data_IF_652884371199
#
_entry.id   IF_652884371199
#
_cell.length_a   1.000
_cell.length_b   1.000
_cell.length_c   1.000
_cell.angle_alpha   90.00
_cell.angle_beta   90.00
_cell.angle_gamma   90.00
#
_symmetry.space_group_name_H-M   'P 1'
#
loop_
_entity.id
_entity.type
_entity.pdbx_description
1 polymer ?
#
# COMPACT_ATOMS: atom_id res chain seq x y z
N UNK A 1 3.78 -38.70 -22.22
CA UNK A 1 3.26 -36.79 -22.05
C UNK A 1 4.20 -35.57 -22.09
N UNK A 2 4.45 -35.01 -22.88
CA UNK A 2 5.02 -33.89 -22.50
C UNK A 2 4.28 -32.92 -21.38
N UNK A 3 5.21 -32.83 -20.32
CA UNK A 3 4.80 -32.10 -19.75
C UNK A 3 4.90 -30.48 -20.19
N UNK A 4 3.12 -30.02 -20.04
CA UNK A 4 3.00 -28.54 -20.45
C UNK A 4 3.96 -27.59 -19.95
N UNK A 5 4.79 -26.68 -19.87
CA UNK A 5 6.08 -25.96 -19.50
C UNK A 5 4.65 -25.17 -19.42
N UNK A 6 5.04 -24.51 -17.84
CA UNK A 6 4.21 -23.81 -16.60
C UNK A 6 4.38 -22.41 -17.88
N UNK A 7 3.32 -21.67 -17.62
CA UNK A 7 3.36 -20.55 -18.36
C UNK A 7 3.48 -19.28 -17.06
N UNK A 8 4.44 -18.82 -17.56
CA UNK A 8 4.55 -16.97 -16.83
C UNK A 8 3.18 -16.62 -16.30
N UNK A 9 2.87 -16.44 -14.72
CA UNK A 9 1.86 -15.65 -14.37
C UNK A 9 1.83 -14.36 -13.83
N UNK A 10 1.47 -13.73 -14.90
CA UNK A 10 1.45 -12.53 -14.10
C UNK A 10 0.16 -11.85 -13.53
N UNK A 11 0.32 -11.22 -12.18
CA UNK A 11 -0.82 -10.80 -11.36
C UNK A 11 -1.66 -9.44 -11.48
N UNK A 12 -1.26 -8.96 -12.39
CA UNK A 12 -1.33 -7.56 -12.94
C UNK A 12 -1.07 -6.88 -14.00
N UNK A 13 -1.23 -6.29 -14.74
CA UNK A 13 -0.92 -5.54 -16.38
C UNK A 13 0.30 -5.01 -16.00
N UNK A 14 0.93 -4.32 -14.78
CA UNK A 14 1.77 -3.53 -14.73
C UNK A 14 3.11 -4.53 -14.53
N UNK A 15 3.01 -5.48 -14.27
CA UNK A 15 4.07 -6.97 -14.26
C UNK A 15 4.57 -7.14 -15.65
N UNK A 16 3.16 -7.11 -16.78
CA UNK A 16 4.19 -7.33 -18.03
C UNK A 16 5.06 -6.74 -18.53
N UNK A 17 6.19 -7.26 -19.21
CA UNK A 17 6.66 -6.54 -19.60
C UNK A 17 6.85 -5.54 -21.03
N UNK A 18 6.50 -4.63 -21.05
CA UNK A 18 5.99 -3.22 -22.05
C UNK A 18 6.84 -4.12 -23.07
N UNK A 19 6.06 -3.89 -24.19
CA UNK A 19 7.20 -4.31 -25.99
C UNK A 19 7.55 -5.42 -25.88
N UNK A 20 6.72 -6.55 -25.24
CA UNK A 20 7.21 -8.00 -25.10
C UNK A 20 6.33 -9.00 -25.80
N UNK A 21 4.88 -8.62 -24.86
CA UNK A 21 4.02 -9.11 -25.04
C UNK A 21 2.88 -8.75 -24.99
N UNK A 22 1.65 -8.86 -25.85
CA UNK A 22 0.52 -8.30 -26.00
C UNK A 22 -0.89 -9.54 -25.67
N UNK A 23 -2.08 -9.30 -25.88
CA UNK A 23 -3.14 -9.85 -26.27
C UNK A 23 -3.66 -10.07 -27.50
N UNK A 24 -4.26 -11.56 -27.78
CA UNK A 24 -4.72 -11.18 -29.26
C UNK A 24 -5.73 -10.22 -29.57
N UNK A 25 -6.52 -9.41 -28.57
CA UNK A 25 -7.04 -8.13 -29.45
C UNK A 25 -6.12 -6.66 -29.32
N UNK A 26 -4.98 -6.95 -28.50
CA UNK A 26 -4.09 -5.74 -28.65
C UNK A 26 -3.00 -5.75 -29.95
N UNK A 27 -2.90 -7.25 -30.27
CA UNK A 27 -2.43 -7.16 -31.43
C UNK A 27 -2.81 -7.16 -32.89
N UNK A 28 -4.24 -7.13 -32.83
CA UNK A 28 -5.45 -6.41 -33.91
C UNK A 28 -5.49 -5.17 -33.51
N UNK A 29 -5.17 -4.50 -32.30
CA UNK A 29 -5.69 -3.04 -32.22
C UNK A 29 -4.46 -2.20 -32.57
N UNK A 30 -3.18 -3.08 -33.13
CA UNK A 30 -2.51 -1.76 -33.08
C UNK A 30 -2.86 -0.99 -34.85
N UNK A 31 -1.56 0.00 -35.19
CA UNK A 31 -1.98 0.38 -36.98
C UNK A 31 -1.69 -0.73 -37.61
N UNK A 32 -0.73 -1.55 -37.76
CA UNK A 32 -0.81 -2.51 -38.57
C UNK A 32 -1.08 -3.73 -37.78
N UNK A 33 -2.51 -4.39 -38.17
CA UNK A 33 -2.47 -5.60 -37.08
C UNK A 33 -1.57 -7.05 -37.67
N UNK A 34 -1.24 -7.15 -36.25
CA UNK A 34 -0.62 -8.55 -36.17
C UNK A 34 -1.60 -9.92 -35.42
N UNK A 35 -1.47 -11.26 -36.09
CA UNK A 35 -2.14 -12.35 -35.19
C UNK A 35 -0.64 -12.62 -34.52
N UNK A 36 -1.31 -13.75 -33.57
CA UNK A 36 -0.43 -15.01 -32.72
C UNK A 36 0.21 -15.76 -33.69
N UNK A 37 1.45 -15.84 -34.07
CA UNK A 37 2.15 -16.82 -34.68
C UNK A 37 2.78 -18.17 -34.01
N UNK A 38 2.30 -18.08 -32.84
CA UNK A 38 2.48 -19.02 -31.74
C UNK A 38 1.56 -19.34 -30.31
N UNK A 39 1.93 -19.99 -29.62
CA UNK A 39 1.25 -20.49 -28.43
C UNK A 39 1.07 -19.27 -27.73
N UNK A 40 0.04 -19.31 -26.20
CA UNK A 40 0.31 -18.07 -25.39
C UNK A 40 1.58 -18.36 -24.83
N UNK A 41 1.93 -17.43 -24.43
CA UNK A 41 3.78 -17.83 -23.77
C UNK A 41 3.87 -17.34 -22.22
N UNK A 42 2.50 -16.58 -21.73
CA UNK A 42 2.15 -16.12 -20.29
C UNK A 42 0.82 -16.22 -20.25
N UNK A 43 0.66 -15.98 -19.47
CA UNK A 43 -0.92 -15.23 -18.75
C UNK A 43 -0.91 -13.93 -17.61
N UNK A 44 -2.16 -13.20 -17.90
CA UNK A 44 -2.24 -11.80 -16.83
C UNK A 44 -3.58 -11.99 -16.28
N UNK A 45 -3.46 -11.73 -14.77
CA UNK A 45 -4.82 -11.30 -14.05
C UNK A 45 -5.26 -9.70 -14.60
N UNK A 46 -6.38 -9.08 -14.77
CA UNK A 46 -7.33 -7.86 -14.97
C UNK A 46 -8.42 -8.41 -15.25
N UNK A 47 -9.28 -7.14 -15.25
CA UNK A 47 -10.68 -6.65 -15.27
C UNK A 47 -11.21 -6.80 -16.62
N UNK A 48 -11.82 -7.25 -17.23
CA UNK A 48 -12.80 -7.62 -18.43
C UNK A 48 -13.63 -6.03 -18.78
N UNK A 49 -13.76 -5.97 -19.95
CA UNK A 49 -14.80 -4.48 -20.28
C UNK A 49 -16.02 -4.72 -19.49
N UNK A 50 -16.41 -5.72 -18.88
CA UNK A 50 -17.60 -6.08 -17.38
C UNK A 50 -16.97 -5.36 -16.27
N UNK A 51 -15.81 -4.79 -16.22
CA UNK A 51 -15.31 -4.96 -14.90
C UNK A 51 -15.41 -6.36 -14.18
N UNK A 52 -15.34 -7.54 -14.47
CA UNK A 52 -15.17 -8.66 -13.83
C UNK A 52 -13.63 -9.45 -13.78
N UNK A 53 -13.28 -10.15 -12.89
CA UNK A 53 -12.16 -10.70 -13.04
C UNK A 53 -11.54 -11.51 -13.90
N UNK A 54 -10.94 -11.36 -14.32
CA UNK A 54 -10.47 -12.47 -15.67
C UNK A 54 -8.77 -12.81 -16.37
N UNK A 55 -8.36 -13.61 -16.53
CA UNK A 55 -7.20 -13.98 -17.18
C UNK A 55 -7.08 -14.44 -18.61
N UNK A 56 -5.99 -13.21 -19.14
CA UNK A 56 -5.82 -12.93 -20.45
C UNK A 56 -4.28 -13.51 -21.25
N UNK A 57 -4.77 -14.23 -21.84
CA UNK A 57 -3.71 -15.40 -22.68
C UNK A 57 -2.98 -13.89 -23.25
N UNK A 58 -1.75 -13.99 -23.24
CA UNK A 58 -0.18 -13.43 -23.51
C UNK A 58 0.76 -13.98 -24.50
N UNK A 59 0.28 -13.42 -25.73
CA UNK A 59 1.62 -14.01 -26.81
C UNK A 59 2.73 -12.50 -27.12
N UNK A 60 3.80 -13.68 -27.35
CA UNK A 60 5.06 -12.56 -27.71
C UNK A 60 5.08 -12.05 -29.46
N UNK A 61 5.22 -10.84 -29.33
CA UNK A 61 4.94 -9.72 -30.10
C UNK A 61 6.20 -10.23 -30.84
N UNK A 62 7.58 -10.81 -30.74
CA UNK A 62 8.25 -11.29 -31.59
C UNK A 62 8.24 -12.25 -32.56
N UNK A 63 7.22 -13.49 -31.92
CA UNK A 63 6.65 -14.09 -32.31
C UNK A 63 5.30 -13.95 -33.27
N UNK A 64 4.70 -12.95 -33.30
CA UNK A 64 3.55 -12.64 -33.82
C UNK A 64 3.75 -12.55 -35.56
N UNK A 65 2.69 -12.61 -36.19
CA UNK A 65 2.97 -12.21 -37.78
C UNK A 65 2.01 -11.40 -37.90
N UNK A 66 2.25 -10.12 -39.49
CA UNK A 66 1.37 -9.68 -39.65
C UNK A 66 0.20 -10.48 -40.57
N UNK A 67 -0.79 -9.62 -40.27
CA UNK A 67 -2.30 -10.13 -40.82
C UNK A 67 -2.30 -10.24 -42.17
N UNK A 68 -3.11 -10.75 -43.06
CA UNK A 68 -3.19 -10.69 -44.56
C UNK A 68 -3.94 -9.51 -45.16
N UNK A 69 -3.89 -8.39 -44.57
CA UNK A 69 -4.72 -7.42 -44.91
C UNK A 69 -3.31 -6.30 -45.51
N UNK A 70 -3.62 -6.05 -47.36
CA UNK A 70 -3.41 -5.16 -48.29
C UNK A 70 -3.58 -4.20 -47.32
N UNK A 71 -2.31 -2.81 -48.13
CA UNK A 71 -2.08 -1.46 -47.99
C UNK A 71 -3.65 -0.81 -48.22
N UNK A 72 -4.06 -1.15 -49.04
CA UNK A 72 -5.40 -0.58 -49.01
C UNK A 72 -6.90 -0.99 -48.37
N UNK A 73 -6.75 -2.23 -47.86
CA UNK A 73 -7.64 -2.47 -46.91
C UNK A 73 -7.31 -1.86 -45.66
N UNK A 74 -5.65 -1.84 -45.08
CA UNK A 74 -5.29 -1.19 -44.00
C UNK A 74 -5.91 0.72 -43.97
N UNK A 75 -5.69 1.28 -45.22
CA UNK A 75 -6.21 2.01 -45.44
C UNK A 75 -7.81 2.64 -45.33
N UNK A 76 -8.21 1.46 -45.95
CA UNK A 76 -9.47 1.66 -45.48
C UNK A 76 -10.09 1.55 -44.63
N UNK A 77 -9.39 0.71 -43.67
CA UNK A 77 -10.45 0.46 -42.31
C UNK A 77 -9.91 1.87 -41.15
N UNK A 78 -8.50 2.61 -41.87
CA UNK A 78 -8.08 3.38 -40.49
C UNK A 78 -9.09 4.35 -40.97
N UNK A 79 -9.81 4.94 -42.08
CA UNK A 79 -10.60 5.98 -42.42
C UNK A 79 -11.85 5.48 -42.09
N UNK A 80 -12.26 4.36 -42.03
CA UNK A 80 -13.67 3.59 -41.14
C UNK A 80 -13.33 3.80 -39.58
N UNK A 81 -12.26 3.92 -39.06
CA UNK A 81 -12.19 3.56 -37.61
C UNK A 81 -12.69 5.12 -36.62
N UNK A 82 -13.86 4.51 -35.82
CA UNK A 82 -14.71 5.34 -35.20
C UNK A 82 -13.87 5.12 -33.99
N UNK A 83 -13.12 4.13 -33.73
CA UNK A 83 -12.16 3.98 -32.32
C UNK A 83 -11.02 4.72 -32.29
N UNK A 84 -11.32 5.95 -31.81
CA UNK A 84 -9.91 6.48 -30.85
C UNK A 84 -9.01 6.57 -31.68
N UNK A 85 -8.96 7.89 -32.36
CA UNK A 85 -7.69 8.92 -32.57
C UNK A 85 -5.93 8.12 -32.17
N UNK A 86 -5.62 7.81 -33.26
CA UNK A 86 -4.04 7.26 -32.91
C UNK A 86 -2.62 8.37 -33.10
N UNK A 87 -3.56 9.60 -32.49
CA UNK A 87 -2.72 11.30 -32.41
C UNK A 87 -2.72 11.39 -31.02
N UNK A 88 -1.83 11.73 -29.92
CA UNK A 88 -2.42 12.82 -28.81
C UNK A 88 -2.84 13.38 -28.87
N UNK A 89 -3.76 14.10 -28.58
CA UNK A 89 -4.17 15.33 -28.62
C UNK A 89 -3.31 16.63 -27.72
N UNK A 90 -2.52 16.24 -27.15
CA UNK A 90 -1.45 16.54 -26.20
C UNK A 90 -0.22 16.81 -26.65
N UNK A 91 0.39 15.81 -27.34
CA UNK A 91 1.54 15.72 -27.92
C UNK A 91 1.91 15.61 -28.96
N UNK A 92 0.92 15.26 -29.95
CA UNK A 92 0.88 14.78 -31.31
C UNK A 92 1.76 13.30 -31.38
N UNK A 93 2.12 12.92 -30.38
CA UNK A 93 2.34 11.67 -30.66
C UNK A 93 1.92 10.44 -31.09
N UNK A 94 2.13 9.56 -32.31
CA UNK A 94 1.28 8.50 -33.05
C UNK A 94 1.52 6.94 -32.54
N UNK A 95 1.20 6.27 -31.43
CA UNK A 95 1.05 5.35 -30.66
C UNK A 95 0.85 3.92 -31.70
N UNK A 96 1.23 3.12 -31.84
CA UNK A 96 0.57 2.28 -32.02
C UNK A 96 -0.51 1.40 -32.65
N UNK A 97 -0.93 1.58 -31.15
CA UNK A 97 -2.39 1.26 -29.83
C UNK A 97 -2.93 2.51 -30.34
N UNK A 98 -4.40 2.46 -29.85
CA UNK A 98 -5.55 3.68 -29.77
C UNK A 98 -5.01 4.48 -28.77
N UNK A 99 -4.74 5.48 -28.69
CA UNK A 99 -4.93 6.77 -27.91
C UNK A 99 -5.90 6.42 -26.42
N UNK A 100 -5.68 6.12 -25.35
CA UNK A 100 -6.30 6.26 -24.10
C UNK A 100 -7.57 7.51 -23.86
N UNK A 101 -8.45 7.11 -23.83
CA UNK A 101 -9.28 8.34 -23.25
C UNK A 101 -9.02 8.68 -21.94
N UNK A 102 -8.70 9.44 -21.08
CA UNK A 102 -8.69 10.15 -19.86
C UNK A 102 -9.29 11.69 -20.14
N UNK A 103 -10.35 11.73 -19.40
CA UNK A 103 -11.80 12.66 -19.18
C UNK A 103 -12.00 12.84 -20.23
N UNK A 104 -11.50 14.34 -20.65
CA UNK A 104 -11.97 14.46 -21.90
C UNK A 104 -11.01 14.44 -23.54
N UNK A 105 -9.97 13.64 -23.02
CA UNK A 105 -8.64 13.97 -23.75
C UNK A 105 -8.33 12.26 -24.49
N UNK A 106 -7.93 12.28 -25.47
CA UNK A 106 -7.54 11.16 -25.97
C UNK A 106 -5.45 11.39 -25.62
N UNK A 107 -5.62 10.94 -25.37
CA UNK A 107 -3.68 10.81 -24.91
C UNK A 107 -2.83 9.53 -25.26
N UNK A 108 -1.69 9.38 -25.63
CA UNK A 108 -0.55 8.21 -25.32
C UNK A 108 -0.84 7.78 -24.10
N UNK A 109 -0.34 6.95 -24.10
CA UNK A 109 0.54 6.00 -22.93
C UNK A 109 1.43 6.77 -22.34
N UNK A 110 2.29 7.88 -22.41
CA UNK A 110 2.63 8.40 -21.38
C UNK A 110 2.32 9.56 -21.19
N UNK A 111 1.42 10.54 -21.51
CA UNK A 111 0.79 11.93 -21.76
C UNK A 111 -0.01 11.47 -20.63
N UNK A 112 -1.03 10.24 -20.86
CA UNK A 112 -1.95 9.63 -20.33
C UNK A 112 -1.48 8.90 -18.66
N UNK A 113 -0.48 9.05 -18.10
CA UNK A 113 0.27 8.82 -17.14
C UNK A 113 0.40 9.98 -16.29
N UNK A 114 0.95 10.61 -17.05
CA UNK A 114 1.63 12.00 -16.51
C UNK A 114 -0.14 12.56 -15.88
N UNK A 115 -0.89 12.59 -16.83
CA UNK A 115 -2.07 12.98 -16.68
C UNK A 115 -2.63 12.65 -15.24
N UNK A 116 -3.09 10.79 -15.15
CA UNK A 116 -2.96 10.51 -13.63
C UNK A 116 -2.49 10.57 -12.13
N UNK A 117 -0.95 10.67 -12.89
CA UNK A 117 0.24 11.29 -11.57
C UNK A 117 -0.23 12.61 -11.21
N UNK A 118 -0.74 13.65 -12.67
CA UNK A 118 -1.33 14.86 -12.19
C UNK A 118 -2.75 14.79 -11.15
N UNK A 119 -3.69 13.95 -11.57
CA UNK A 119 -4.78 13.60 -10.54
C UNK A 119 -4.65 13.07 -9.62
N UNK A 120 -3.87 12.27 -9.31
CA UNK A 120 -3.17 11.55 -8.04
C UNK A 120 -2.57 12.60 -7.16
N UNK A 121 -1.87 13.72 -7.77
CA UNK A 121 -1.01 14.28 -6.77
C UNK A 121 -2.15 15.93 -6.17
N UNK A 122 -3.03 16.08 -7.00
CA UNK A 122 -4.09 17.01 -6.85
C UNK A 122 -4.83 16.14 -5.47
N UNK A 123 -5.37 14.82 -5.09
CA UNK A 123 -6.49 13.61 -4.42
C UNK A 123 -5.45 13.92 -3.17
N UNK A 124 -3.70 13.95 -3.44
CA UNK A 124 -3.18 13.70 -2.65
C UNK A 124 -3.16 15.37 -1.40
N UNK A 125 -3.18 16.48 -2.26
CA UNK A 125 -3.07 17.55 -1.69
C UNK A 125 -4.38 17.79 -1.13
N UNK A 126 -5.43 17.51 -1.44
CA UNK A 126 -6.91 17.27 -0.54
C UNK A 126 -6.55 16.24 0.69
N UNK A 127 -6.11 15.43 0.73
CA UNK A 127 -5.63 14.39 1.57
C UNK A 127 -4.86 15.11 2.62
N UNK A 128 -3.60 16.03 2.61
CA UNK A 128 -3.11 16.66 3.25
C UNK A 128 -3.50 17.45 4.14
N UNK A 129 -4.10 18.20 3.60
CA UNK A 129 -5.50 19.19 4.30
C UNK A 129 -6.60 18.20 5.69
N UNK A 130 -6.57 17.33 4.86
CA UNK A 130 -7.37 16.77 6.04
C UNK A 130 -6.54 15.87 7.33
N UNK A 131 -5.58 15.26 6.78
CA UNK A 131 -4.34 14.63 7.33
C UNK A 131 -4.23 16.35 8.76
N UNK A 132 -3.57 17.46 8.02
CA UNK A 132 -3.41 18.12 8.72
C UNK A 132 -4.71 19.01 9.93
N UNK A 133 -5.71 18.95 9.28
CA UNK A 133 -7.18 19.08 10.21
C UNK A 133 -7.23 17.94 11.40
N UNK A 134 -6.97 16.73 11.04
CA UNK A 134 -7.20 15.62 12.20
C UNK A 134 -5.84 15.74 12.94
N UNK A 135 -4.88 15.91 12.98
CA UNK A 135 -3.73 16.19 13.82
C UNK A 135 -3.16 17.43 14.46
N UNK A 136 -4.34 18.51 14.06
CA UNK A 136 -4.32 19.64 14.69
C UNK A 136 -5.96 19.28 15.69
N UNK A 137 -7.18 19.24 15.37
CA UNK A 137 -7.66 17.99 16.26
C UNK A 137 -7.38 17.11 17.62
N UNK A 138 -6.60 16.17 17.02
CA UNK A 138 -5.78 15.15 18.18
C UNK A 138 -5.39 16.01 19.48
N UNK A 139 -4.07 16.84 18.55
CA UNK A 139 -3.41 17.85 19.62
C UNK A 139 -4.08 18.98 20.43
N UNK A 140 -5.38 19.46 20.04
CA UNK A 140 -6.73 20.44 20.25
C UNK A 140 -7.24 20.12 21.55
N UNK A 141 -7.44 18.23 21.55
CA UNK A 141 -8.66 17.59 22.29
C UNK A 141 -7.99 17.64 23.63
N UNK A 142 -6.49 17.73 24.39
CA UNK A 142 -6.09 18.05 25.51
C UNK A 142 -6.15 16.48 26.63
N UNK A 143 -6.54 15.22 25.99
CA UNK A 143 -6.60 14.14 26.47
C UNK A 143 -5.90 13.44 25.48
N UNK A 144 -4.67 13.79 24.67
CA UNK A 144 -4.36 12.92 23.71
C UNK A 144 -2.64 11.79 24.41
N UNK A 145 -2.61 10.70 24.22
CA UNK A 145 -1.92 10.19 24.63
C UNK A 145 -0.68 9.38 23.39
N UNK A 146 0.10 9.75 23.00
CA UNK A 146 1.09 9.17 22.00
C UNK A 146 2.21 7.83 22.34
N UNK A 147 1.48 6.90 21.96
CA UNK A 147 1.80 5.29 22.66
C UNK A 147 2.86 4.27 21.37
N UNK A 148 4.32 4.38 21.91
CA UNK A 148 5.24 3.52 21.32
C UNK A 148 5.26 2.36 22.07
N UNK A 149 5.56 1.26 21.34
CA UNK A 149 5.88 -0.35 21.95
C UNK A 149 7.22 -0.98 21.03
N UNK A 150 8.04 -0.89 22.15
CA UNK A 150 9.29 -1.42 21.77
C UNK A 150 9.52 -3.29 21.78
N UNK A 151 9.45 -4.11 21.09
CA UNK A 151 9.70 -5.53 21.81
C UNK A 151 10.92 -6.14 21.60
N UNK A 152 11.40 -6.87 22.81
CA UNK A 152 12.16 -7.28 22.56
C UNK A 152 12.16 -8.84 21.64
N UNK A 153 12.80 -8.88 20.53
CA UNK A 153 12.97 -9.76 19.50
C UNK A 153 13.46 -11.15 20.99
N UNK A 154 12.97 -12.03 19.70
CA UNK A 154 13.34 -13.79 20.06
C UNK A 154 14.31 -14.53 18.74
N UNK A 155 13.90 -13.90 18.09
CA UNK A 155 14.49 -13.84 16.56
C UNK A 155 13.25 -15.03 15.88
N UNK A 156 13.76 -15.91 15.01
CA UNK A 156 13.15 -17.17 14.47
C UNK A 156 13.13 -18.57 14.91
N UNK A 157 12.11 -19.30 14.75
CA UNK A 157 12.08 -21.03 14.93
C UNK A 157 13.14 -21.20 14.03
N UNK A 158 13.40 -23.16 14.08
CA UNK A 158 14.37 -23.61 12.92
C UNK A 158 13.61 -23.55 11.51
N UNK A 159 11.93 -23.62 11.85
CA UNK A 159 10.86 -23.16 10.85
C UNK A 159 10.68 -22.10 9.74
N UNK A 160 12.17 -21.00 10.23
CA UNK A 160 11.75 -20.06 10.01
C UNK A 160 10.33 -19.07 10.55
N UNK A 161 10.03 -19.40 11.58
CA UNK A 161 8.81 -18.38 11.92
C UNK A 161 8.50 -17.43 13.00
N UNK A 162 9.16 -16.36 13.17
CA UNK A 162 9.06 -15.53 14.10
C UNK A 162 8.58 -16.11 15.35
N UNK A 163 9.65 -15.94 16.01
CA UNK A 163 8.85 -16.22 17.58
C UNK A 163 7.90 -15.05 18.56
N UNK A 164 7.10 -14.85 19.33
CA UNK A 164 6.65 -14.26 20.15
C UNK A 164 7.75 -13.22 21.11
N UNK A 165 7.67 -12.01 21.10
CA UNK A 165 8.66 -11.06 21.90
C UNK A 165 8.42 -11.77 23.29
N UNK A 166 9.72 -11.85 23.66
CA UNK A 166 9.82 -12.32 25.04
C UNK A 166 9.90 -11.01 26.11
N UNK A 167 9.62 -9.35 25.55
CA UNK A 167 9.40 -8.04 26.36
C UNK A 167 8.52 -6.99 25.34
N UNK A 168 8.02 -6.01 26.52
CA UNK A 168 7.56 -5.26 25.52
C UNK A 168 7.63 -4.01 26.83
N UNK A 169 8.91 -2.80 25.80
CA UNK A 169 8.22 -1.43 26.43
C UNK A 169 7.46 -0.35 25.48
N UNK A 170 6.27 -0.14 26.41
CA UNK A 170 5.38 0.93 26.18
C UNK A 170 5.74 1.91 26.98
N UNK A 171 6.33 2.81 25.60
CA UNK A 171 6.40 4.43 26.57
C UNK A 171 5.16 5.29 25.67
N UNK A 172 4.33 6.12 26.57
CA UNK A 172 2.70 7.03 26.42
C UNK A 172 3.52 8.78 26.90
N UNK A 173 3.44 9.32 25.84
CA UNK A 173 3.49 10.70 26.19
C UNK A 173 2.60 11.71 25.95
N UNK A 174 1.75 12.23 26.62
CA UNK A 174 0.89 13.34 26.47
C UNK A 174 1.27 14.62 25.32
N UNK A 175 0.33 15.12 25.18
CA UNK A 175 0.34 16.09 23.83
C UNK A 175 1.75 17.01 24.63
N UNK A 176 1.57 17.32 25.65
CA UNK A 176 2.57 18.23 26.38
C UNK A 176 4.07 17.69 26.08
N UNK A 177 4.42 16.33 25.60
CA UNK A 177 5.48 15.52 25.83
C UNK A 177 5.77 15.26 26.86
N UNK A 178 5.32 15.22 27.97
CA UNK A 178 5.47 14.43 29.43
C UNK A 178 4.99 12.77 29.40
N UNK A 179 6.14 12.55 29.99
CA UNK A 179 5.75 10.79 29.91
C UNK A 179 4.59 10.78 30.56
N UNK A 180 3.49 10.20 30.43
CA UNK A 180 2.05 9.61 31.27
C UNK A 180 2.46 8.07 31.83
N UNK A 181 3.20 6.85 30.62
CA UNK A 181 3.53 6.01 30.84
C UNK A 181 4.91 5.22 30.29
N UNK A 182 5.85 4.64 31.06
CA UNK A 182 7.24 4.18 30.78
C UNK A 182 6.98 2.97 31.22
N UNK A 183 6.95 1.83 30.69
CA UNK A 183 6.58 0.46 31.69
C UNK A 183 7.61 -0.61 30.34
N UNK A 184 8.27 -1.28 31.37
CA UNK A 184 8.92 -2.73 30.83
C UNK A 184 8.20 -4.15 30.92
N UNK A 185 7.38 -4.85 30.31
CA UNK A 185 6.36 -5.81 30.75
C UNK A 185 7.30 -6.93 29.95
N UNK A 186 7.00 -8.47 30.73
CA UNK A 186 7.47 -9.62 30.20
C UNK A 186 6.19 -9.76 29.37
N UNK A 187 6.40 -10.57 27.88
CA UNK A 187 5.64 -11.31 27.58
C UNK A 187 5.38 -12.66 27.53
N UNK A 188 5.98 -13.29 28.51
CA UNK A 188 5.94 -14.85 28.75
C UNK A 188 6.01 -14.95 29.90
N UNK A 189 6.08 -16.50 30.14
CA UNK A 189 6.24 -17.11 31.64
C UNK A 189 7.27 -16.66 32.34
N UNK A 190 7.39 -16.63 33.74
CA UNK A 190 8.20 -15.67 34.58
C UNK A 190 10.00 -16.91 33.98
N UNK A 191 9.84 -17.78 34.18
CA UNK A 191 11.31 -18.13 33.80
C UNK A 191 11.47 -18.62 32.21
N UNK A 192 11.26 -17.93 31.75
CA UNK A 192 11.58 -18.08 29.96
C UNK A 192 12.77 -17.07 29.30
N UNK A 193 13.60 -17.61 28.83
CA UNK A 193 15.07 -17.00 28.64
C UNK A 193 14.59 -15.93 28.06
N UNK A 194 15.19 -14.71 27.81
CA UNK A 194 15.61 -13.33 26.96
C UNK A 194 14.47 -12.70 27.41
N UNK A 195 14.00 -12.59 28.83
CA UNK A 195 13.47 -11.64 29.12
C UNK A 195 14.27 -10.25 30.13
N UNK A 196 14.73 -9.29 29.50
CA UNK A 196 15.06 -8.02 30.69
C UNK A 196 15.15 -8.24 31.57
N UNK A 197 16.12 -8.18 32.33
CA UNK A 197 15.99 -7.72 33.72
C UNK A 197 15.39 -6.70 34.61
N UNK A 198 14.08 -6.92 35.16
CA UNK A 198 13.45 -6.21 35.81
C UNK A 198 12.22 -5.56 35.21
N UNK A 199 11.74 -6.88 34.22
CA UNK A 199 10.38 -6.40 33.50
C UNK A 199 9.72 -6.97 34.26
N UNK A 200 8.81 -5.91 34.32
CA UNK A 200 7.39 -6.25 35.19
C UNK A 200 6.57 -7.62 34.94
N UNK A 201 5.52 -7.51 36.01
CA UNK A 201 4.50 -8.66 35.91
C UNK A 201 3.74 -8.17 35.21
N UNK A 202 3.05 -9.31 33.80
CA UNK A 202 2.06 -8.14 32.93
C UNK A 202 0.74 -7.82 33.40
N UNK A 203 0.26 -8.34 34.24
CA UNK A 203 -1.08 -8.34 34.63
C UNK A 203 -1.23 -6.97 35.24
N UNK A 204 0.29 -6.71 36.95
CA UNK A 204 0.54 -5.19 37.17
C UNK A 204 0.73 -3.94 35.76
N UNK A 205 1.94 -4.13 34.88
CA UNK A 205 1.88 -3.27 33.85
C UNK A 205 0.72 -2.96 32.81
N UNK A 206 -0.21 -4.00 32.31
CA UNK A 206 -1.47 -3.85 31.90
C UNK A 206 -2.65 -2.94 32.64
N UNK A 207 -2.47 -3.24 33.80
CA UNK A 207 -2.90 -2.07 35.43
C UNK A 207 -2.63 -0.79 34.62
N UNK A 208 -1.38 -0.64 35.41
CA UNK A 208 -0.69 0.62 35.15
C UNK A 208 -1.00 1.03 33.83
N UNK A 209 -1.03 1.09 32.55
CA UNK A 209 -1.50 1.13 31.14
C UNK A 209 -2.83 1.70 31.56
N UNK A 210 -3.96 0.94 32.11
CA UNK A 210 -5.79 0.80 31.94
C UNK A 210 -5.64 1.90 32.68
N UNK A 211 -5.00 2.25 33.84
CA UNK A 211 -5.55 3.34 34.75
C UNK A 211 -4.76 4.62 33.94
N UNK A 212 -4.03 4.69 33.44
CA UNK A 212 -3.30 5.77 33.23
C UNK A 212 -3.92 6.65 31.72
N UNK A 213 -4.18 5.57 30.62
CA UNK A 213 -4.44 5.45 29.11
C UNK A 213 -6.34 5.33 29.57
N UNK A 214 -7.05 4.91 30.24
CA UNK A 214 -8.31 4.58 30.28
C UNK A 214 -9.47 5.49 29.49
N UNK A 215 -8.92 6.93 29.83
CA UNK A 215 -9.75 7.97 29.38
C UNK A 215 -9.10 8.54 28.16
N UNK A 216 -7.85 8.50 27.29
CA UNK A 216 -7.03 9.17 27.06
C UNK A 216 -7.45 8.48 25.24
N UNK A 217 -7.72 9.39 24.47
CA UNK A 217 -7.35 9.32 23.05
C UNK A 217 -6.11 8.69 22.89
N UNK A 218 -5.75 7.72 22.33
CA UNK A 218 -4.57 7.32 22.26
C UNK A 218 -4.26 7.47 20.63
N UNK A 219 -2.73 7.29 20.38
CA UNK A 219 -2.56 7.51 19.14
C UNK A 219 -0.92 6.42 18.67
N UNK A 220 -0.96 5.90 17.93
CA UNK A 220 -0.41 4.48 17.54
C UNK A 220 0.32 4.89 16.47
N UNK A 221 2.07 4.27 15.97
CA UNK A 221 2.09 4.08 14.51
C UNK A 221 1.12 3.70 13.40
N UNK A 222 0.27 2.37 13.85
CA UNK A 222 -0.41 1.86 12.99
C UNK A 222 -0.82 0.40 13.96
N UNK A 223 -2.37 -0.02 13.90
CA UNK A 223 -2.72 -1.02 15.10
C UNK A 223 -2.02 -2.21 14.58
N UNK A 224 -1.42 -2.58 13.76
CA UNK A 224 -0.70 -3.75 13.79
C UNK A 224 0.47 -3.38 15.13
N UNK A 225 1.02 -2.52 15.25
CA UNK A 225 2.25 -2.59 16.60
C UNK A 225 1.89 -2.91 17.56
N UNK A 226 0.07 -3.04 17.85
CA UNK A 226 0.01 -3.68 19.10
C UNK A 226 -0.59 -5.01 19.08
N UNK A 227 -0.51 -5.26 17.31
CA UNK A 227 -0.91 -6.87 17.50
C UNK A 227 -0.14 -7.97 18.02
N UNK A 228 1.40 -8.20 18.25
CA UNK A 228 2.03 -8.87 18.88
C UNK A 228 1.77 -8.72 20.64
N UNK A 229 1.63 -7.58 20.64
CA UNK A 229 0.99 -7.35 22.34
C UNK A 229 0.03 -7.73 22.64
N UNK A 230 -1.49 -7.75 22.20
CA UNK A 230 -2.37 -8.48 22.31
C UNK A 230 -2.61 -9.77 22.47
N UNK A 231 -1.59 -9.98 21.41
CA UNK A 231 -1.70 -11.92 21.21
C UNK A 231 -1.46 -12.39 22.58
N UNK A 232 0.40 -11.95 22.79
CA UNK A 232 0.98 -11.90 24.06
C UNK A 232 0.15 -11.86 25.32
N UNK A 233 -0.27 -11.05 25.81
CA UNK A 233 -1.26 -10.67 27.05
C UNK A 233 -2.29 -12.00 26.84
N UNK A 234 -3.56 -12.08 25.80
CA UNK A 234 -4.21 -13.15 25.53
C UNK A 234 -3.81 -14.24 26.28
N UNK A 235 -2.42 -14.36 25.71
CA UNK A 235 -1.95 -16.09 26.38
C UNK A 235 -1.30 -15.68 27.26
N UNK A 236 -1.72 -14.80 28.43
CA UNK A 236 -0.93 -15.14 29.22
C UNK A 236 -2.00 -15.15 30.29
N UNK A 237 -3.70 -14.37 29.77
CA UNK A 237 -5.36 -14.51 30.57
C UNK A 237 -4.97 -12.86 31.19
N UNK A 238 -4.12 -12.07 30.46
CA UNK A 238 -4.13 -10.41 30.73
C UNK A 238 -5.18 -9.83 30.30
N UNK A 239 -5.96 -9.02 30.36
CA UNK A 239 -6.63 -8.30 29.96
C UNK A 239 -6.24 -6.99 29.15
N UNK A 240 -7.16 -6.76 27.93
CA UNK A 240 -6.30 -5.55 27.10
C UNK A 240 -6.28 -4.38 27.62
N UNK A 241 -5.08 -3.53 27.53
CA UNK A 241 -4.98 -2.32 28.69
C UNK A 241 -5.27 -1.40 28.23
N UNK A 242 -5.32 -1.16 26.63
CA UNK A 242 -5.87 -0.20 25.89
C UNK A 242 -7.29 0.28 25.56
N UNK A 243 -7.40 1.85 25.81
CA UNK A 243 -9.03 2.00 25.09
C UNK A 243 -9.44 1.21 23.81
N UNK A 244 -10.75 1.10 24.02
CA UNK A 244 -11.45 0.22 22.73
C UNK A 244 -12.58 1.19 22.22
N UNK A 245 -12.26 1.59 20.60
CA UNK A 245 -13.24 1.90 19.93
C UNK A 245 -13.18 3.05 18.85
N UNK A 246 -13.54 3.33 17.81
CA UNK A 246 -13.01 3.71 16.68
C UNK A 246 -12.62 5.58 17.04
N UNK A 247 -13.50 6.16 17.89
CA UNK A 247 -12.78 7.81 18.46
C UNK A 247 -11.62 7.65 19.28
N UNK A 248 -11.46 6.45 20.27
CA UNK A 248 -10.18 6.56 20.93
C UNK A 248 -9.10 5.98 20.78
N UNK A 249 -8.88 5.56 19.67
CA UNK A 249 -7.34 5.22 18.85
C UNK A 249 -7.01 5.28 17.44
N UNK A 250 -6.37 6.00 17.59
CA UNK A 250 -5.91 6.62 15.87
C UNK A 250 -4.71 6.14 15.60
N UNK A 251 -4.67 6.30 14.51
CA UNK A 251 -3.07 6.00 13.65
C UNK A 251 -2.73 7.19 13.02
N UNK A 252 -1.05 7.12 13.29
CA UNK A 252 -0.42 8.56 12.72
C UNK A 252 0.75 8.32 11.30
N UNK A 253 0.26 7.00 11.17
CA UNK A 253 0.90 6.25 9.81
C UNK A 253 0.34 7.00 8.79
N UNK A 254 -1.32 6.63 8.51
CA UNK A 254 -2.40 6.86 7.31
C UNK A 254 -1.64 8.61 7.90
N UNK A 255 -2.03 9.08 8.63
CA UNK A 255 -2.10 10.99 8.38
C UNK A 255 -0.41 11.34 8.16
N UNK A 256 0.53 10.53 8.51
CA UNK A 256 1.95 11.00 7.87
C UNK A 256 1.93 10.42 6.65
N UNK A 257 1.68 9.57 6.02
CA UNK A 257 1.25 8.91 4.35
C UNK A 257 0.68 10.26 3.46
N UNK A 258 -0.67 10.64 4.60
CA UNK A 258 -1.32 11.82 3.59
C UNK A 258 -0.75 13.23 3.56
N UNK A 259 -0.02 13.20 4.81
CA UNK A 259 0.20 14.82 4.94
C UNK A 259 1.67 14.83 3.99
N UNK A 260 2.31 13.81 3.99
CA UNK A 260 3.95 13.48 2.85
C UNK A 260 3.03 13.93 1.60
N UNK A 261 2.19 13.35 0.91
CA UNK A 261 1.63 13.26 -0.18
C UNK A 261 2.55 12.84 -1.26
N UNK A 262 3.87 11.57 -0.56
CA UNK A 262 5.06 11.14 -1.71
C UNK A 262 4.22 9.78 -2.71
N UNK A 263 4.19 10.25 -3.74
CA UNK A 263 3.60 9.07 -4.49
C UNK A 263 5.05 8.42 -5.31
N UNK A 264 4.64 7.29 -5.53
CA UNK A 264 5.57 6.72 -6.60
C UNK A 264 5.11 7.28 -7.61
N UNK A 265 6.09 7.55 -8.68
CA UNK A 265 5.98 8.17 -10.11
C UNK A 265 5.40 7.06 -11.09
N UNK A 266 5.61 5.72 -11.06
CA UNK A 266 5.21 4.92 -11.78
C UNK A 266 4.00 4.22 -11.39
N UNK A 267 3.44 4.17 -10.03
CA UNK A 267 1.98 3.25 -10.01
C UNK A 267 1.25 4.52 -9.59
N UNK A 268 1.28 5.92 -9.06
CA UNK A 268 0.73 6.95 -8.44
C UNK A 268 -0.29 6.62 -7.12
N UNK A 269 0.59 5.76 -6.63
CA UNK A 269 -0.06 5.13 -5.20
C UNK A 269 0.82 6.23 -4.11
N UNK A 270 0.68 5.83 -2.98
CA UNK A 270 1.70 6.80 -1.32
C UNK A 270 2.91 5.74 -1.38
N UNK A 271 4.24 6.63 -0.94
CA UNK A 271 5.23 5.59 -0.54
C UNK A 271 4.81 5.65 0.60
N UNK A 272 5.39 4.36 1.55
CA UNK A 272 4.27 3.99 2.48
C UNK A 272 5.60 4.64 3.77
N UNK A 273 5.50 5.28 5.06
CA UNK A 273 6.21 6.10 5.37
C UNK A 273 7.31 5.07 6.41
N UNK A 274 8.30 5.29 6.94
CA UNK A 274 8.99 4.77 7.75
C UNK A 274 8.86 5.45 9.26
N UNK A 275 8.86 4.31 9.92
CA UNK A 275 8.24 4.34 11.17
C UNK A 275 9.22 5.21 11.96
N UNK A 276 8.71 6.22 13.34
CA UNK A 276 10.07 6.66 13.46
C UNK A 276 10.18 6.47 14.86
N UNK A 277 10.33 5.13 15.31
CA UNK A 277 10.21 3.85 16.20
C UNK A 277 10.39 4.41 17.76
N UNK A 278 9.95 5.76 18.09
CA UNK A 278 10.08 6.48 19.44
C UNK A 278 8.80 7.17 19.40
N UNK A 279 8.16 7.07 20.57
CA UNK A 279 6.79 7.97 21.46
C UNK A 279 7.09 9.91 21.16
N UNK A 280 8.28 9.89 21.25
CA UNK A 280 8.41 11.21 21.39
C UNK A 280 9.15 11.70 19.92
N UNK A 281 9.19 11.08 18.91
CA UNK A 281 9.66 11.53 17.68
C UNK A 281 7.82 11.41 16.49
N UNK A 282 7.56 10.38 17.38
CA UNK A 282 5.64 10.15 16.70
C UNK A 282 5.58 11.30 17.15
N UNK A 283 5.43 12.26 18.20
CA UNK A 283 4.75 13.56 18.94
C UNK A 283 5.12 14.37 18.16
N UNK A 284 6.39 14.34 17.81
CA UNK A 284 6.74 15.81 16.96
C UNK A 284 6.27 15.83 15.79
N UNK A 285 6.48 14.10 14.97
CA UNK A 285 5.60 13.93 13.62
C UNK A 285 4.37 14.65 13.47
N UNK A 286 3.51 14.09 14.39
CA UNK A 286 2.08 14.78 15.04
C UNK A 286 1.74 16.39 14.93
N UNK A 287 2.93 17.21 15.85
CA UNK A 287 3.20 18.50 15.38
C UNK A 287 3.81 19.16 14.40
N UNK A 288 4.20 18.18 13.64
CA UNK A 288 4.61 18.51 12.15
C UNK A 288 3.47 18.52 10.67
N UNK A 289 2.36 17.84 11.63
CA UNK A 289 1.44 17.62 10.61
C UNK A 289 0.27 18.91 10.68
N UNK A 290 0.39 18.89 11.73
CA UNK A 290 -0.55 20.23 12.50
C UNK A 290 0.11 21.50 12.19
N UNK A 291 1.19 21.58 11.63
CA UNK A 291 1.56 23.05 11.43
C UNK A 291 2.02 23.04 9.40
#
# INVERSE_FOLDING_TARGET
MKQKPELDHYKYWGEVPTGTYMTKTQLRDLDLPRQPGGPARATVQGRDGASRRATFDLYLISESVPTSASAAQLSAAAARRRTGPRVCEQCGARPELPCTKVESWRLCPACAHVERLRAAQRKAGEARAHAQQEATRLLGGGDLAVVHVAYTDRGTTDSGKRRTPSAAEVTALGADGRVLVGVQMRLVPPRSKGTPDGAADPRQAAETIRTTLGEKTVLVWGNNVLADLGHALRALDVAWPFPSGYDRRHELKPLAMHWRADLNPWTATHRLPVAPDRADRMLYLLQRIAS
#
